data_IF_140046677110
#
_entry.id   IF_140046677110
#
_cell.length_a   1.000
_cell.length_b   1.000
_cell.length_c   1.000
_cell.angle_alpha   90.00
_cell.angle_beta   90.00
_cell.angle_gamma   90.00
#
_symmetry.space_group_name_H-M   'P 1'
#
loop_
_entity.id
_entity.type
_entity.pdbx_description
1 polymer ?
#
# COMPACT_ATOMS: atom_id res chain seq x y z
N UNK A 1 -13.59 2.81 66.66
CA UNK A 1 -14.62 3.39 66.11
C UNK A 1 -14.38 4.65 65.42
N UNK A 2 -13.91 4.63 64.19
CA UNK A 2 -13.84 5.83 63.09
C UNK A 2 -14.52 5.10 61.82
N UNK A 3 -15.61 5.61 61.33
CA UNK A 3 -16.49 5.31 60.08
C UNK A 3 -15.50 5.31 58.86
N UNK A 4 -15.84 4.10 58.16
CA UNK A 4 -15.83 3.67 56.87
C UNK A 4 -16.70 4.75 56.47
N UNK A 5 -15.95 5.55 55.75
CA UNK A 5 -16.69 6.40 54.34
C UNK A 5 -16.69 5.31 53.63
N UNK A 6 -17.76 4.75 52.91
CA UNK A 6 -17.61 4.29 51.35
C UNK A 6 -18.01 5.35 50.57
N UNK A 7 -16.80 5.95 50.00
CA UNK A 7 -16.50 6.94 48.95
C UNK A 7 -17.66 6.21 47.73
N UNK A 8 -18.72 6.84 47.52
CA UNK A 8 -19.52 6.11 46.47
C UNK A 8 -19.14 6.52 45.10
N UNK A 9 -18.08 5.88 44.28
CA UNK A 9 -17.74 6.07 42.79
C UNK A 9 -18.92 5.92 41.91
N UNK A 10 -18.92 7.15 41.62
CA UNK A 10 -19.93 7.58 40.67
C UNK A 10 -19.41 6.70 39.74
N UNK A 11 -20.77 5.77 39.23
CA UNK A 11 -20.77 4.91 37.96
C UNK A 11 -20.57 6.11 36.45
N UNK A 12 -19.12 6.35 36.21
CA UNK A 12 -19.15 7.49 34.94
C UNK A 12 -20.06 6.34 33.75
N UNK A 13 -21.65 6.31 33.34
CA UNK A 13 -22.18 5.81 32.60
C UNK A 13 -21.31 5.97 31.29
N UNK A 14 -20.39 5.15 30.59
CA UNK A 14 -19.69 5.49 29.13
C UNK A 14 -21.00 5.41 28.24
N UNK A 15 -21.25 6.72 27.73
CA UNK A 15 -22.45 7.04 26.32
C UNK A 15 -21.65 5.82 25.46
N UNK A 16 -22.90 5.18 25.05
CA UNK A 16 -23.39 4.49 23.97
C UNK A 16 -22.62 4.76 22.31
N UNK A 17 -21.32 4.06 22.48
CA UNK A 17 -20.99 4.30 21.14
C UNK A 17 -21.84 4.11 19.80
N UNK A 18 -21.89 5.43 19.05
CA UNK A 18 -22.58 5.70 18.14
C UNK A 18 -21.92 5.30 17.06
N UNK A 19 -22.01 4.53 16.18
CA UNK A 19 -20.96 4.29 14.91
C UNK A 19 -20.85 5.48 14.03
N UNK A 20 -21.75 6.54 14.49
CA UNK A 20 -21.02 7.81 13.58
C UNK A 20 -19.69 8.19 14.23
N UNK A 21 -19.18 7.70 15.45
CA UNK A 21 -18.10 8.47 16.23
C UNK A 21 -17.23 7.66 15.89
N UNK A 22 -17.02 6.17 16.12
CA UNK A 22 -16.25 5.23 15.25
C UNK A 22 -16.00 5.49 14.14
N UNK A 23 -17.09 5.82 13.09
CA UNK A 23 -16.52 6.06 11.27
C UNK A 23 -15.94 7.90 11.30
N UNK A 24 -16.07 8.87 12.36
CA UNK A 24 -15.99 10.30 12.07
C UNK A 24 -14.15 9.46 12.83
N UNK A 25 -13.75 9.00 13.92
CA UNK A 25 -12.48 9.00 14.46
C UNK A 25 -11.52 7.85 13.45
N UNK A 26 -12.04 7.09 12.45
CA UNK A 26 -10.95 6.32 11.60
C UNK A 26 -11.46 7.55 10.56
N UNK A 27 -12.12 8.08 9.76
CA UNK A 27 -11.84 9.18 8.98
C UNK A 27 -10.72 10.02 9.30
N UNK A 28 -10.62 10.51 10.70
CA UNK A 28 -9.66 11.20 11.06
C UNK A 28 -8.18 10.85 10.80
N UNK A 29 -7.88 9.39 11.54
CA UNK A 29 -6.57 8.64 11.06
C UNK A 29 -6.63 8.38 10.11
N UNK A 30 -7.79 7.89 8.79
CA UNK A 30 -6.89 7.97 7.52
C UNK A 30 -6.68 9.04 6.72
N UNK A 31 -7.05 10.36 7.36
CA UNK A 31 -7.15 11.27 6.44
C UNK A 31 -5.61 12.27 7.10
N UNK A 32 -5.35 11.88 8.73
CA UNK A 32 -3.90 12.17 8.98
C UNK A 32 -2.72 11.56 7.95
N UNK A 33 -3.14 10.31 7.89
CA UNK A 33 -2.14 9.20 7.45
C UNK A 33 -1.59 9.10 5.60
N UNK A 34 -2.74 9.88 5.37
CA UNK A 34 -2.96 9.73 3.75
C UNK A 34 -1.96 11.37 3.36
N UNK A 35 -2.38 12.27 4.63
CA UNK A 35 -1.78 13.62 4.62
C UNK A 35 -0.05 13.34 4.65
N UNK A 36 0.30 12.80 5.93
CA UNK A 36 1.40 12.07 6.02
C UNK A 36 2.49 11.59 4.74
N UNK A 37 1.12 10.17 3.88
CA UNK A 37 1.81 9.49 2.96
C UNK A 37 2.06 10.48 1.87
N UNK A 38 1.26 11.27 1.67
CA UNK A 38 1.10 12.41 0.43
C UNK A 38 2.67 13.15 0.61
N UNK A 39 2.38 14.31 1.61
CA UNK A 39 4.13 14.81 2.00
C UNK A 39 5.38 13.95 1.52
N UNK A 40 5.73 12.66 1.77
CA UNK A 40 6.34 11.85 1.23
C UNK A 40 6.27 10.88 0.28
N UNK A 41 5.14 11.20 -0.95
CA UNK A 41 4.67 10.61 -1.87
C UNK A 41 5.96 10.74 -3.02
N UNK A 42 6.62 11.13 -3.03
CA UNK A 42 7.40 11.11 -3.72
C UNK A 42 8.87 10.63 -3.71
N UNK A 43 9.07 10.44 -2.60
CA UNK A 43 10.32 9.99 -2.08
C UNK A 43 10.10 8.06 -2.46
N UNK A 44 9.04 7.88 -1.86
CA UNK A 44 7.93 6.69 -1.14
C UNK A 44 7.95 6.26 -3.03
N UNK A 45 7.43 7.09 -4.30
CA UNK A 45 7.55 6.48 -5.22
C UNK A 45 8.82 5.95 -6.03
N UNK A 46 9.60 7.20 -5.68
CA UNK A 46 11.07 7.33 -6.56
C UNK A 46 11.71 5.86 -5.84
N UNK A 47 11.30 5.71 -4.34
CA UNK A 47 12.16 4.20 -4.06
C UNK A 47 11.60 3.14 -4.52
N UNK A 48 10.05 3.13 -4.63
CA UNK A 48 9.11 1.78 -5.38
C UNK A 48 10.01 1.86 -6.70
N UNK A 49 10.03 3.02 -7.63
CA UNK A 49 9.71 3.02 -9.57
C UNK A 49 11.62 2.39 -9.39
N UNK A 50 12.46 2.77 -8.28
CA UNK A 50 14.00 2.53 -9.13
C UNK A 50 14.38 1.01 -9.55
N UNK A 51 13.54 0.33 -8.61
CA UNK A 51 13.92 -1.48 -8.94
C UNK A 51 13.29 -1.66 -10.43
N UNK A 52 11.74 -1.51 -10.36
CA UNK A 52 11.13 -1.82 -12.15
C UNK A 52 12.05 -0.72 -13.41
N UNK A 53 12.49 0.09 -12.56
CA UNK A 53 13.50 1.13 -13.62
C UNK A 53 14.67 0.56 -14.03
N UNK A 54 14.98 -0.20 -13.48
CA UNK A 54 16.19 -0.69 -13.31
C UNK A 54 15.83 -2.19 -14.39
N UNK A 55 15.18 -3.00 -13.78
CA UNK A 55 14.20 -3.96 -14.45
C UNK A 55 14.15 -3.79 -15.94
N UNK A 56 13.07 -2.50 -16.42
CA UNK A 56 13.12 -2.44 -18.08
C UNK A 56 14.06 -1.84 -18.74
N UNK A 57 15.43 -0.82 -17.68
CA UNK A 57 16.89 -0.76 -18.62
C UNK A 57 17.21 -2.16 -19.40
N UNK A 58 17.54 -3.13 -18.12
CA UNK A 58 18.45 -3.79 -17.77
C UNK A 58 17.62 -5.57 -18.93
N UNK A 59 16.38 -5.66 -18.85
CA UNK A 59 15.84 -6.57 -19.75
C UNK A 59 15.44 -5.86 -20.92
N UNK A 60 14.39 -4.99 -20.30
CA UNK A 60 14.03 -4.61 -21.96
C UNK A 60 14.67 -3.71 -22.73
N UNK A 61 15.28 -2.44 -22.74
CA UNK A 61 16.31 -2.22 -23.34
C UNK A 61 17.78 -2.82 -23.74
N UNK A 62 18.41 -3.14 -22.48
CA UNK A 62 19.97 -3.62 -23.15
C UNK A 62 19.93 -5.03 -23.23
N UNK A 63 19.08 -5.74 -22.86
CA UNK A 63 19.10 -7.13 -23.09
C UNK A 63 18.64 -7.24 -24.45
N UNK A 64 17.52 -6.19 -25.36
CA UNK A 64 17.05 -6.39 -26.49
C UNK A 64 18.29 -5.72 -27.31
N UNK A 65 18.97 -5.24 -26.96
CA UNK A 65 19.67 -4.65 -28.14
C UNK A 65 20.84 -5.42 -28.04
N UNK A 66 21.38 -6.45 -27.56
CA UNK A 66 22.15 -7.13 -27.73
C UNK A 66 21.37 -8.24 -28.84
N UNK A 67 20.43 -8.24 -29.38
CA UNK A 67 19.74 -9.47 -29.81
C UNK A 67 19.32 -10.73 -29.36
N UNK A 68 19.07 -10.61 -27.70
CA UNK A 68 18.91 -11.51 -26.62
C UNK A 68 17.17 -11.61 -27.02
N UNK A 69 16.70 -11.04 -27.39
CA UNK A 69 15.25 -10.73 -26.93
C UNK A 69 14.45 -10.24 -27.81
N UNK A 70 12.74 -11.27 -28.75
CA UNK A 70 11.84 -10.99 -29.48
C UNK A 70 10.94 -9.83 -29.20
N UNK A 71 9.87 -9.04 -29.82
CA UNK A 71 9.23 -8.45 -29.87
C UNK A 71 8.10 -8.89 -28.77
N UNK A 72 7.84 -10.10 -29.08
CA UNK A 72 6.69 -10.78 -27.99
C UNK A 72 7.63 -10.86 -26.70
N UNK A 73 8.33 -11.01 -26.68
CA UNK A 73 8.96 -10.95 -25.04
C UNK A 73 8.28 -9.50 -24.28
N UNK A 74 9.04 -8.61 -25.50
CA UNK A 74 9.12 -7.50 -24.82
C UNK A 74 7.27 -6.95 -24.49
N UNK A 75 6.28 -7.45 -25.50
CA UNK A 75 5.08 -7.41 -25.10
C UNK A 75 4.51 -8.04 -23.55
N UNK A 76 5.14 -8.70 -23.34
CA UNK A 76 5.27 -9.49 -22.20
C UNK A 76 5.93 -9.01 -20.70
N UNK A 77 6.45 -9.00 -21.45
CA UNK A 77 7.96 -8.35 -20.11
C UNK A 77 6.75 -6.92 -19.36
N UNK A 78 6.57 -5.83 -20.11
CA UNK A 78 5.76 -4.71 -19.31
C UNK A 78 4.65 -5.04 -18.64
N UNK A 79 3.67 -5.79 -18.82
CA UNK A 79 3.30 -6.44 -17.59
C UNK A 79 3.26 -7.48 -17.20
N UNK A 80 4.22 -7.65 -16.78
CA UNK A 80 5.10 -8.69 -15.51
C UNK A 80 5.58 -8.22 -14.69
N UNK A 81 6.41 -6.86 -14.98
CA UNK A 81 6.91 -5.95 -14.34
C UNK A 81 5.94 -5.30 -13.52
N UNK A 82 5.15 -4.61 -13.72
CA UNK A 82 3.53 -3.96 -13.35
C UNK A 82 3.34 -4.69 -12.52
N UNK A 83 2.98 -6.57 -12.85
CA UNK A 83 2.18 -7.09 -11.86
C UNK A 83 3.14 -7.50 -10.39
N UNK A 84 4.47 -7.49 -10.83
CA UNK A 84 5.68 -7.19 -9.70
C UNK A 84 5.65 -6.59 -9.03
N UNK A 85 5.84 -5.44 -9.57
CA UNK A 85 6.05 -3.65 -8.66
C UNK A 85 5.00 -4.01 -7.93
N UNK A 86 3.28 -4.27 -8.49
CA UNK A 86 2.28 -4.24 -7.65
C UNK A 86 2.22 -4.87 -6.60
N UNK A 87 2.76 -6.39 -6.64
CA UNK A 87 2.75 -7.36 -5.52
C UNK A 87 3.77 -7.06 -4.53
N UNK A 88 4.88 -6.58 -5.07
CA UNK A 88 6.22 -6.49 -4.20
C UNK A 88 5.95 -5.19 -3.19
N UNK A 89 4.98 -4.22 -3.64
CA UNK A 89 4.54 -2.60 -2.95
C UNK A 89 3.56 -3.41 -1.95
N UNK A 90 2.71 -4.09 -2.55
CA UNK A 90 1.20 -4.67 -1.51
C UNK A 90 1.83 -5.34 -0.45
N UNK A 91 2.76 -6.10 -0.31
CA UNK A 91 3.46 -6.69 0.40
C UNK A 91 4.51 -6.01 1.29
N UNK A 92 5.14 -5.35 0.93
CA UNK A 92 6.29 -4.30 1.56
C UNK A 92 5.47 -3.13 1.87
N UNK A 93 5.04 -2.35 1.79
CA UNK A 93 4.25 -1.44 2.56
C UNK A 93 4.05 -1.50 3.21
N UNK A 94 2.79 -2.51 3.82
CA UNK A 94 1.74 -2.49 5.10
C UNK A 94 3.01 -3.33 5.87
N UNK A 95 3.38 -4.17 5.72
CA UNK A 95 4.56 -4.92 6.96
C UNK A 95 5.62 -3.71 7.28
N UNK A 96 6.47 -3.28 6.56
CA UNK A 96 6.74 -2.52 7.28
C UNK A 96 6.40 -0.98 8.20
N UNK A 97 4.81 -0.93 7.80
CA UNK A 97 3.64 0.21 8.75
C UNK A 97 3.95 -0.88 9.86
N UNK A 98 3.17 -1.82 9.47
CA UNK A 98 2.74 -2.66 10.80
C UNK A 98 4.18 -3.02 12.13
N UNK A 99 5.00 -3.62 11.41
CA UNK A 99 6.69 -3.42 12.05
C UNK A 99 7.05 -2.13 13.08
N UNK A 100 6.71 -1.11 12.42
CA UNK A 100 6.80 0.29 13.12
C UNK A 100 5.75 0.34 14.10
N UNK A 101 4.21 0.07 14.34
CA UNK A 101 3.41 0.30 15.25
C UNK A 101 3.80 -0.75 16.28
N UNK A 102 4.08 -2.31 15.54
CA UNK A 102 5.01 -3.28 16.75
C UNK A 102 6.07 -2.98 17.40
N UNK A 103 7.26 -2.32 16.77
CA UNK A 103 8.46 -2.31 17.46
C UNK A 103 9.03 -1.22 18.12
N UNK A 104 8.44 0.18 17.39
CA UNK A 104 8.91 1.37 18.13
C UNK A 104 7.72 2.51 18.85
N UNK A 105 6.43 1.90 18.42
CA UNK A 105 5.38 2.95 19.62
C UNK A 105 4.75 2.11 20.64
N UNK A 106 5.19 0.90 20.44
CA UNK A 106 3.96 0.12 21.25
C UNK A 106 2.15 0.43 21.72
N UNK A 107 1.48 0.51 20.68
CA UNK A 107 0.64 0.89 20.44
C UNK A 107 -0.25 0.18 20.48
N UNK A 108 -0.15 -1.25 20.16
CA UNK A 108 -0.78 -2.19 20.67
C UNK A 108 -1.08 -2.27 22.07
N UNK A 109 0.06 -2.32 22.95
CA UNK A 109 -0.36 -2.19 24.49
C UNK A 109 -1.32 -1.00 24.84
N UNK A 110 -1.13 0.47 24.44
CA UNK A 110 -1.59 1.63 24.49
C UNK A 110 -3.23 1.01 23.77
N UNK A 111 -2.92 0.61 22.61
CA UNK A 111 -4.79 -0.15 22.22
C UNK A 111 -5.52 -1.01 23.02
N UNK A 112 -4.80 -1.56 23.39
CA UNK A 112 -5.06 -2.70 24.41
C UNK A 112 -5.95 -1.58 26.14
N UNK A 113 -5.86 -1.15 26.25
CA UNK A 113 -5.70 0.10 26.80
C UNK A 113 -7.07 1.75 26.13
N UNK A 114 -7.35 1.97 24.95
CA UNK A 114 -7.81 2.08 24.12
C UNK A 114 -8.83 1.94 23.13
N UNK A 115 -10.18 2.03 23.09
CA UNK A 115 -11.22 1.34 22.58
C UNK A 115 -11.44 1.81 21.30
N UNK A 116 -10.53 0.82 20.37
CA UNK A 116 -10.75 1.28 18.73
C UNK A 116 -9.97 -0.35 18.68
N UNK A 117 -10.68 -0.91 17.44
CA UNK A 117 -11.18 -2.28 16.46
C UNK A 117 -9.78 -2.45 16.04
N UNK A 118 -8.47 -3.08 16.39
CA UNK A 118 -7.63 -3.51 15.87
C UNK A 118 -8.01 -4.09 14.98
N UNK A 119 -9.20 -4.73 14.08
CA UNK A 119 -9.00 -5.26 12.60
C UNK A 119 -9.53 -3.83 11.83
N UNK A 120 -9.97 -2.58 12.72
CA UNK A 120 -10.33 -1.42 11.51
C UNK A 120 -9.45 -0.84 11.10
N UNK A 121 -7.82 -0.63 11.97
CA UNK A 121 -7.24 -0.23 11.73
C UNK A 121 -5.94 -0.87 10.84
N UNK A 122 -5.96 -1.72 10.69
CA UNK A 122 -5.54 -3.54 9.54
C UNK A 122 -6.19 -2.68 8.02
N UNK A 123 -7.40 -3.13 8.47
CA UNK A 123 -8.39 -2.64 6.94
C UNK A 123 -7.78 -1.58 6.43
N UNK A 124 -8.04 -0.69 7.06
CA UNK A 124 -7.12 1.06 6.73
C UNK A 124 -6.12 1.15 6.41
N UNK A 125 -4.93 0.30 6.85
CA UNK A 125 -3.51 0.14 6.32
C UNK A 125 -3.15 -0.47 5.10
N UNK A 126 -3.96 -1.98 4.86
CA UNK A 126 -4.14 -2.28 3.79
C UNK A 126 -4.57 -1.75 2.86
N UNK A 127 -5.61 -0.90 3.31
CA UNK A 127 -6.32 -0.04 1.88
C UNK A 127 -5.32 0.80 1.53
N UNK A 128 -4.70 1.60 2.27
CA UNK A 128 -3.74 2.94 2.08
C UNK A 128 -2.69 2.34 1.30
N UNK A 129 -2.03 1.00 1.58
CA UNK A 129 -1.21 -0.32 1.03
C UNK A 129 -1.77 -0.27 -0.58
N UNK A 130 -2.45 -0.48 -0.69
CA UNK A 130 -3.13 -1.62 -1.86
C UNK A 130 -3.23 -0.12 -3.45
N UNK A 131 -3.75 0.76 -2.55
CA UNK A 131 -3.67 2.15 -3.69
C UNK A 131 -2.60 2.71 -3.75
N UNK A 132 -1.60 2.50 -2.88
CA UNK A 132 -0.03 2.70 -2.84
C UNK A 132 0.79 1.85 -4.53
N UNK A 133 0.39 0.46 -4.23
CA UNK A 133 0.85 -0.52 -4.76
C UNK A 133 0.40 -0.04 -6.30
N UNK A 134 -0.74 0.22 -6.57
CA UNK A 134 -2.09 0.70 -7.92
C UNK A 134 -1.16 1.49 -8.12
N UNK A 135 -0.67 2.81 -7.79
CA UNK A 135 -0.64 4.09 -8.08
C UNK A 135 0.89 3.14 -8.66
N UNK A 136 1.94 2.83 -8.11
CA UNK A 136 2.99 2.00 -8.59
C UNK A 136 2.73 1.22 -9.86
N UNK A 137 2.11 0.57 -9.73
CA UNK A 137 1.75 -0.19 -11.13
C UNK A 137 1.52 1.00 -12.77
N UNK A 138 0.79 1.74 -12.01
CA UNK A 138 0.47 2.49 -13.04
C UNK A 138 1.47 3.23 -13.16
N UNK A 139 2.38 3.76 -12.51
CA UNK A 139 3.71 4.47 -13.16
C UNK A 139 4.61 3.73 -13.75
N UNK A 140 4.57 2.85 -13.46
CA UNK A 140 5.43 1.62 -14.35
C UNK A 140 4.99 1.77 -15.98
N UNK A 141 4.06 1.91 -16.37
CA UNK A 141 3.87 1.91 -17.69
C UNK A 141 4.29 3.58 -18.57
N UNK A 142 4.42 4.82 -17.67
CA UNK A 142 5.16 5.76 -18.20
C UNK A 142 6.53 5.51 -18.38
N UNK A 143 7.08 4.83 -17.80
CA UNK A 143 7.98 4.97 -17.31
C UNK A 143 8.86 3.78 -18.25
N UNK A 144 8.19 2.57 -18.38
CA UNK A 144 8.53 1.70 -19.51
C UNK A 144 8.57 2.72 -21.06
N UNK A 145 7.65 3.24 -21.38
CA UNK A 145 6.96 3.35 -22.69
C UNK A 145 8.70 4.61 -22.67
N UNK A 146 8.88 5.65 -21.63
CA UNK A 146 9.70 6.39 -21.83
C UNK A 146 11.75 5.65 -21.49
N UNK A 147 11.40 4.34 -21.01
CA UNK A 147 12.71 3.61 -20.73
C UNK A 147 12.97 3.33 -22.63
N UNK A 148 11.70 2.40 -22.77
CA UNK A 148 11.82 1.52 -23.74
C UNK A 148 11.81 2.02 -25.72
N UNK A 149 11.38 3.18 -25.43
CA UNK A 149 10.81 3.84 -26.56
C UNK A 149 10.36 3.45 -28.04
N UNK A 150 11.13 3.38 -28.86
CA UNK A 150 10.29 2.35 -30.43
C UNK A 150 10.08 1.07 -30.16
N UNK A 151 10.93 0.44 -28.98
CA UNK A 151 10.53 -1.05 -28.21
C UNK A 151 9.25 -1.09 -27.58
N UNK A 152 8.62 0.01 -27.79
CA UNK A 152 7.52 -0.25 -26.31
C UNK A 152 6.62 -0.52 -27.01
N UNK A 153 6.17 -2.27 -26.43
CA UNK A 153 4.90 -2.99 -26.81
C UNK A 153 4.27 -3.38 -25.63
N UNK A 154 3.09 -3.44 -25.53
CA UNK A 154 2.13 -4.09 -24.53
C UNK A 154 0.72 -4.88 -25.28
N UNK A 155 1.25 -6.13 -25.01
CA UNK A 155 -0.21 -7.35 -25.68
C UNK A 155 -1.48 -6.46 -25.17
N UNK A 156 -2.08 -6.19 -26.55
CA UNK A 156 -3.34 -5.63 -26.36
C UNK A 156 -4.74 -6.18 -26.63
N UNK A 157 -4.29 -7.65 -26.59
CA UNK A 157 -4.91 -8.78 -27.29
C UNK A 157 -6.00 -9.45 -25.75
N UNK A 158 -5.05 -9.26 -24.62
CA UNK A 158 -5.40 -9.29 -23.16
C UNK A 158 -6.02 -8.72 -22.24
N UNK A 159 -6.00 -7.18 -22.18
CA UNK A 159 -6.02 -6.24 -21.47
C UNK A 159 -6.75 -6.53 -20.33
N UNK A 160 -7.67 -7.27 -20.82
CA UNK A 160 -8.64 -7.43 -19.42
C UNK A 160 -8.66 -8.13 -18.05
N UNK A 161 -7.28 -9.60 -18.82
CA UNK A 161 -6.50 -10.57 -18.02
C UNK A 161 -5.58 -9.66 -17.06
N UNK A 162 -4.53 -8.68 -17.61
CA UNK A 162 -3.14 -8.20 -17.06
C UNK A 162 -4.23 -7.35 -16.02
N UNK A 163 -5.33 -6.56 -16.54
CA UNK A 163 -5.91 -5.69 -15.35
C UNK A 163 -6.58 -6.35 -14.23
N UNK A 164 -7.29 -7.50 -14.49
CA UNK A 164 -7.54 -8.32 -13.49
C UNK A 164 -6.45 -8.93 -12.54
N UNK A 165 -5.58 -8.90 -12.96
CA UNK A 165 -4.52 -9.83 -12.68
C UNK A 165 -3.63 -8.29 -11.44
N UNK A 166 -3.65 -7.45 -11.90
CA UNK A 166 -3.47 -6.57 -11.19
C UNK A 166 -4.02 -5.89 -9.74
N UNK A 167 -4.88 -6.47 -10.48
CA UNK A 167 -6.17 -6.05 -9.61
C UNK A 167 -6.09 -6.80 -8.09
N UNK A 168 -6.27 -8.34 -8.34
CA UNK A 168 -5.98 -9.54 -7.71
C UNK A 168 -4.79 -9.21 -6.76
N UNK A 169 -3.65 -9.02 -7.39
CA UNK A 169 -2.29 -8.53 -6.76
C UNK A 169 -2.15 -7.53 -6.01
N UNK A 170 -2.89 -6.75 -6.27
CA UNK A 170 -3.03 -5.39 -5.07
C UNK A 170 -3.88 -5.43 -4.10
N UNK A 171 -4.84 -7.08 -3.72
CA UNK A 171 -5.43 -7.27 -2.95
C UNK A 171 -5.14 -8.19 -2.38
N UNK A 172 -3.78 -9.07 -2.32
CA UNK A 172 -2.55 -9.65 -1.47
C UNK A 172 -2.24 -9.12 -0.57
#
# INVERSE_FOLDING_TARGET
>A
MSALIPSSQARVAHPRSNLQSTRTALLAIVGRDLLVTRRQMIVLLVQTLIQPLFMLFIIGKVFSAIGASNSAFIALLVPGIVALTVFTTALQVPSVELARDLAFTREIEDRLLAPLPTLLVAVEKVGLATVRALLSGILVFPLAYWVLGSAYQVRSDRLGLSLALIVLVALV
#
